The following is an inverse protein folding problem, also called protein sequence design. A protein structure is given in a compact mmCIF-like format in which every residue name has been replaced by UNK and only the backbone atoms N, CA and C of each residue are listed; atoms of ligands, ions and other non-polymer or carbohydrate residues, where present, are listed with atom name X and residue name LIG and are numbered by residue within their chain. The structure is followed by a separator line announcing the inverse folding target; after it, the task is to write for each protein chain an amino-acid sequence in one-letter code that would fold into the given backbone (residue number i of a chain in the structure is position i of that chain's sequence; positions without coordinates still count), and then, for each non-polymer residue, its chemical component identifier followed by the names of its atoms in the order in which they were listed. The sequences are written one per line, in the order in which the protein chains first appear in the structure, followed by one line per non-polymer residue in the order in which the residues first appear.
data_IF_739395142651
#
_entry.id   IF_739395142651
#
_cell.length_a   1.000
_cell.length_b   1.000
_cell.length_c   1.000
_cell.angle_alpha   90.00
_cell.angle_beta   90.00
_cell.angle_gamma   90.00
#
_symmetry.space_group_name_H-M   'P 1'
#
loop_
_entity.id
_entity.type
_entity.pdbx_description
1 polymer ?
#
# COMPACT_ATOMS: atom_id res chain seq x y z
N UNK A 1 -46.11 0.46 -5.67
CA UNK A 1 -45.89 1.04 -7.19
C UNK A 1 -45.74 2.29 -7.38
N UNK A 2 -44.18 2.69 -7.50
CA UNK A 2 -44.21 3.80 -8.19
C UNK A 2 -43.13 4.38 -9.49
N UNK A 3 -42.93 4.53 -10.36
CA UNK A 3 -42.14 4.17 -11.99
C UNK A 3 -41.00 5.41 -11.53
N UNK A 4 -39.99 4.63 -12.37
CA UNK A 4 -38.65 5.56 -12.89
C UNK A 4 -39.09 6.57 -13.64
N UNK A 5 -38.53 7.26 -14.39
CA UNK A 5 -37.92 8.15 -15.45
C UNK A 5 -36.83 8.66 -15.54
N UNK A 6 -36.07 7.75 -16.23
CA UNK A 6 -34.99 8.59 -17.08
C UNK A 6 -34.94 10.71 -17.62
N UNK A 7 -33.71 10.46 -17.12
CA UNK A 7 -33.04 11.48 -17.59
C UNK A 7 -31.43 11.36 -18.06
N UNK A 8 -31.10 11.26 -19.14
CA UNK A 8 -30.73 12.27 -19.90
C UNK A 8 -29.35 12.98 -19.98
N UNK A 9 -28.54 12.59 -20.85
CA UNK A 9 -27.51 13.23 -20.79
C UNK A 9 -27.06 14.33 -20.73
N UNK A 10 -25.78 15.14 -20.76
CA UNK A 10 -25.36 16.12 -20.90
C UNK A 10 -24.02 16.24 -21.37
N UNK A 11 -24.08 15.80 -23.03
CA UNK A 11 -22.57 16.51 -23.69
C UNK A 11 -21.73 17.57 -22.74
N UNK A 12 -20.69 17.76 -22.32
CA UNK A 12 -19.72 19.23 -22.90
C UNK A 12 -18.65 18.66 -21.87
N UNK A 13 -17.11 18.64 -23.04
CA UNK A 13 -16.40 19.57 -22.72
C UNK A 13 -15.57 18.91 -24.37
N UNK A 14 -15.69 20.55 -24.96
CA UNK A 14 -14.92 20.65 -26.16
C UNK A 14 -13.27 21.17 -25.55
N UNK A 15 -12.25 20.69 -26.03
CA UNK A 15 -10.93 21.57 -25.60
C UNK A 15 -10.12 20.69 -26.97
N UNK A 16 -10.46 21.35 -27.91
CA UNK A 16 -8.97 21.71 -29.21
C UNK A 16 -7.69 22.59 -28.66
N UNK A 17 -6.40 21.69 -28.02
CA UNK A 17 -5.46 22.22 -28.78
C UNK A 17 -4.45 21.35 -29.17
N UNK A 18 -3.84 22.36 -30.64
CA UNK A 18 -3.06 21.10 -30.86
C UNK A 18 -1.21 21.09 -30.45
N UNK A 19 -0.41 20.25 -31.01
CA UNK A 19 0.69 19.86 -30.58
C UNK A 19 1.71 20.79 -30.42
N UNK A 20 3.16 20.80 -30.28
CA UNK A 20 4.15 21.78 -30.75
C UNK A 20 4.94 20.10 -31.63
N UNK A 21 5.76 20.99 -32.58
CA UNK A 21 6.08 19.97 -33.65
C UNK A 21 7.79 20.01 -33.13
N UNK A 22 8.28 18.94 -33.22
CA UNK A 22 9.58 18.21 -32.81
C UNK A 22 10.49 19.05 -33.97
N UNK A 23 11.81 19.52 -33.77
CA UNK A 23 12.57 20.09 -34.29
C UNK A 23 13.92 19.43 -34.44
N UNK A 24 14.38 18.67 -35.04
CA UNK A 24 15.56 17.97 -35.42
C UNK A 24 16.82 19.08 -35.56
N UNK A 25 17.70 18.23 -34.81
CA UNK A 25 18.96 18.96 -35.26
C UNK A 25 20.45 17.66 -34.81
N UNK A 26 20.94 17.70 -35.40
CA UNK A 26 21.95 16.44 -35.59
C UNK A 26 23.15 16.76 -35.09
N UNK A 27 23.87 15.90 -34.53
CA UNK A 27 25.59 15.56 -34.85
C UNK A 27 26.34 16.77 -34.73
N UNK A 28 27.31 16.52 -33.86
CA UNK A 28 28.59 16.85 -33.65
C UNK A 28 29.39 16.08 -32.44
N UNK A 29 30.73 15.49 -33.23
CA UNK A 29 31.23 13.89 -32.62
C UNK A 29 32.27 15.33 -31.55
N UNK A 30 32.65 15.42 -30.32
CA UNK A 30 33.92 15.04 -29.88
C UNK A 30 34.51 14.84 -29.08
N UNK A 31 35.71 13.90 -29.44
CA UNK A 31 36.29 13.24 -29.15
C UNK A 31 37.22 13.79 -27.59
N UNK A 32 37.40 13.26 -26.34
CA UNK A 32 38.56 13.33 -25.62
C UNK A 32 38.47 11.67 -25.18
N UNK A 33 39.93 11.22 -25.19
CA UNK A 33 40.88 10.29 -24.86
C UNK A 33 41.60 10.74 -23.71
N UNK A 34 41.38 10.80 -22.12
CA UNK A 34 41.99 10.56 -20.72
C UNK A 34 42.71 8.77 -20.42
N UNK A 35 43.70 8.36 -20.40
CA UNK A 35 44.47 7.02 -20.09
C UNK A 35 44.79 7.46 -18.99
N UNK A 36 45.08 6.98 -18.00
CA UNK A 36 45.66 6.46 -16.64
C UNK A 36 46.12 6.90 -15.67
N UNK A 37 45.83 6.33 -14.49
CA UNK A 37 46.40 5.43 -13.73
C UNK A 37 45.60 4.75 -12.08
N UNK A 38 45.67 3.46 -12.33
CA UNK A 38 45.18 3.18 -11.18
C UNK A 38 46.22 2.34 -10.70
N UNK A 39 46.50 2.78 -9.44
CA UNK A 39 47.70 2.39 -8.24
C UNK A 39 46.85 2.25 -6.98
N UNK A 40 47.18 0.69 -6.79
CA UNK A 40 46.83 0.18 -5.10
C UNK A 40 48.30 -0.34 -4.80
N UNK A 41 49.11 -0.30 -4.06
CA UNK A 41 48.58 -0.88 -2.98
C UNK A 41 48.74 -0.55 -1.41
N UNK A 42 48.77 -1.21 -0.51
CA UNK A 42 49.17 -2.04 1.19
C UNK A 42 48.20 -1.16 2.28
N UNK A 43 47.75 -2.06 3.07
CA UNK A 43 48.19 -2.67 3.97
C UNK A 43 48.38 -1.74 5.29
N UNK A 44 47.64 -1.37 6.31
CA UNK A 44 47.92 -1.50 8.14
C UNK A 44 46.52 -1.60 8.85
N UNK A 45 46.99 -2.73 9.70
CA UNK A 45 45.81 -2.46 11.14
C UNK A 45 46.59 -1.63 11.91
N UNK A 46 46.64 -1.02 13.03
CA UNK A 46 46.98 -1.87 14.16
C UNK A 46 45.64 -1.13 15.26
N UNK A 47 45.32 -2.21 15.68
CA UNK A 47 45.09 -2.32 17.67
C UNK A 47 44.70 -0.87 18.44
N UNK A 48 43.34 -1.33 19.19
CA UNK A 48 43.19 0.03 20.45
C UNK A 48 43.05 -1.93 21.20
N UNK A 49 43.92 -1.74 22.54
CA UNK A 49 43.81 -2.11 23.93
C UNK A 49 43.06 -1.21 24.58
N UNK A 50 42.40 -1.91 25.62
CA UNK A 50 41.69 -1.47 26.80
C UNK A 50 40.95 -2.50 27.63
N UNK A 51 42.03 -3.41 28.49
CA UNK A 51 41.69 -2.74 29.72
C UNK A 51 40.52 -3.08 30.68
N UNK A 52 40.81 -3.86 31.81
CA UNK A 52 40.05 -4.31 32.60
C UNK A 52 39.69 -3.54 33.66
N UNK A 53 38.47 -4.03 34.44
CA UNK A 53 37.59 -3.46 35.86
C UNK A 53 36.70 -3.02 36.00
N UNK A 54 35.98 -3.59 36.88
CA UNK A 54 35.85 -4.39 38.10
C UNK A 54 34.54 -4.89 38.43
N UNK A 55 33.95 -6.05 38.59
CA UNK A 55 33.31 -6.60 39.27
C UNK A 55 33.27 -6.65 40.78
N UNK A 56 32.14 -5.28 41.09
CA UNK A 56 31.91 -5.67 42.45
C UNK A 56 30.45 -5.68 42.94
N UNK A 57 30.86 -6.62 43.22
CA UNK A 57 30.10 -7.62 44.31
C UNK A 57 29.54 -6.84 45.40
N UNK A 58 28.62 -6.04 46.01
CA UNK A 58 28.37 -5.11 47.19
C UNK A 58 26.59 -6.04 47.31
N UNK A 59 26.89 -6.96 48.36
CA UNK A 59 25.53 -7.53 49.19
C UNK A 59 25.35 -6.57 49.94
N UNK A 60 24.01 -5.92 49.91
CA UNK A 60 22.84 -5.51 50.89
C UNK A 60 21.84 -6.32 51.41
N UNK A 61 21.47 -5.87 52.17
CA UNK A 61 20.37 -7.51 53.21
C UNK A 61 19.32 -6.55 52.83
N UNK A 62 18.60 -7.76 53.00
CA UNK A 62 16.86 -7.47 52.71
C UNK A 62 16.58 -6.70 54.02
N UNK A 63 15.23 -5.95 53.25
CA UNK A 63 14.17 -5.33 54.30
C UNK A 63 13.20 -5.90 54.44
N UNK A 64 12.13 -6.57 55.40
CA UNK A 64 11.04 -7.14 55.85
C UNK A 64 9.95 -7.08 54.85
N UNK A 65 8.97 -7.88 54.49
CA UNK A 65 8.15 -7.98 54.04
C UNK A 65 7.02 -6.64 54.06
N UNK A 66 6.29 -6.55 53.38
CA UNK A 66 4.76 -5.39 53.16
C UNK A 66 3.82 -6.30 52.45
N UNK A 67 3.14 -6.63 54.13
CA UNK A 67 1.72 -7.34 53.67
C UNK A 67 1.05 -7.52 51.98
N UNK A 68 0.34 -8.93 51.79
CA UNK A 68 -0.19 -8.47 50.88
C UNK A 68 -1.37 -7.87 50.56
N UNK A 69 -1.49 -6.61 49.99
CA UNK A 69 -2.27 -5.69 49.56
C UNK A 69 -2.84 -6.94 48.16
N UNK A 70 -3.96 -7.47 48.40
CA UNK A 70 -4.90 -8.22 47.11
C UNK A 70 -5.10 -7.00 46.33
N UNK A 71 -4.38 -6.66 45.73
CA UNK A 71 -5.12 -5.59 44.32
C UNK A 71 -5.88 -6.76 44.13
N UNK A 72 -6.74 -6.09 43.76
CA UNK A 72 -8.01 -6.58 42.85
C UNK A 72 -7.61 -5.85 41.52
N UNK A 73 -7.31 -6.80 40.53
CA UNK A 73 -6.48 -6.27 39.20
C UNK A 73 -7.89 -6.35 38.88
N UNK A 74 -8.36 -5.00 38.74
CA UNK A 74 -9.71 -4.86 37.92
C UNK A 74 -9.17 -4.58 36.18
N UNK A 75 -9.24 -6.12 36.11
CA UNK A 75 -9.03 -6.04 34.57
C UNK A 75 -9.37 -4.69 33.43
N UNK A 76 -9.00 -4.25 33.55
CA UNK A 76 -9.16 -2.91 32.10
C UNK A 76 -9.43 -3.78 31.28
N UNK A 77 -11.01 -3.59 30.70
CA UNK A 77 -11.85 -4.34 29.32
C UNK A 77 -10.70 -3.13 28.35
N UNK A 78 -9.79 -3.90 27.55
CA UNK A 78 -8.81 -3.12 26.29
C UNK A 78 -10.29 -3.30 25.48
N UNK A 79 -11.16 -2.34 25.13
CA UNK A 79 -12.58 -1.92 24.37
C UNK A 79 -11.52 -1.60 23.45
N UNK A 80 -11.50 -2.74 22.12
CA UNK A 80 -11.25 -2.36 21.13
C UNK A 80 -11.66 -1.26 20.35
N UNK A 81 -10.97 -0.04 20.07
CA UNK A 81 -11.79 1.01 19.49
C UNK A 81 -11.90 1.06 18.21
N UNK A 82 -13.53 1.33 18.44
CA UNK A 82 -14.02 1.14 16.52
C UNK A 82 -13.39 2.09 15.54
N UNK A 83 -12.71 2.00 14.38
CA UNK A 83 -12.57 2.70 13.75
C UNK A 83 -13.52 3.91 13.11
N UNK A 84 -13.31 4.80 13.08
CA UNK A 84 -14.27 6.12 12.53
C UNK A 84 -14.13 6.10 11.17
N UNK A 85 -14.02 5.20 10.35
CA UNK A 85 -14.12 5.60 9.20
C UNK A 85 -12.38 5.87 8.60
N UNK A 86 -11.49 4.81 8.70
CA UNK A 86 -10.01 5.19 8.01
C UNK A 86 -10.28 5.25 6.67
N UNK A 87 -10.02 6.37 6.07
CA UNK A 87 -9.64 6.23 4.81
C UNK A 87 -8.80 6.13 4.17
N UNK A 88 -8.66 4.89 3.08
CA UNK A 88 -7.39 4.65 2.39
C UNK A 88 -7.52 4.53 1.21
N UNK A 89 -6.85 5.33 0.20
CA UNK A 89 -5.90 5.47 -0.82
C UNK A 89 -5.02 4.47 -1.70
N UNK A 90 -5.29 4.34 -2.46
CA UNK A 90 -4.38 3.17 -3.37
C UNK A 90 -3.90 3.19 -4.88
N UNK A 91 -2.98 3.30 -5.37
CA UNK A 91 -2.84 3.20 -7.27
C UNK A 91 -2.28 1.99 -7.48
N UNK A 92 -2.60 1.92 -8.59
CA UNK A 92 -2.03 0.32 -9.47
C UNK A 92 -2.40 0.91 -11.22
N UNK A 93 -1.04 0.86 -12.18
CA UNK A 93 -1.39 0.67 -13.50
C UNK A 93 -1.78 -0.48 -14.08
N UNK A 94 -2.91 -0.08 -15.08
CA UNK A 94 -3.93 -1.00 -15.79
C UNK A 94 -3.18 -1.21 -16.91
N UNK A 95 -3.30 -1.92 -17.40
CA UNK A 95 -2.66 -2.56 -19.15
C UNK A 95 -3.46 -1.75 -20.25
N UNK A 96 -2.77 -1.23 -20.73
CA UNK A 96 -3.66 -0.66 -22.19
C UNK A 96 -4.74 -1.47 -22.68
N UNK A 97 -4.14 -2.56 -23.32
CA UNK A 97 -5.02 -3.27 -23.82
C UNK A 97 -6.15 -4.16 -22.51
N UNK A 98 -6.19 -3.73 -21.93
CA UNK A 98 -6.95 -4.81 -20.76
C UNK A 98 -7.82 -3.87 -20.29
N UNK A 99 -8.57 -2.34 -20.62
CA UNK A 99 -9.33 -1.85 -20.09
C UNK A 99 -10.53 -2.21 -19.82
N UNK A 100 -11.01 -2.33 -21.40
CA UNK A 100 -12.63 -2.83 -21.22
C UNK A 100 -13.12 -4.08 -20.41
N UNK A 101 -11.96 -4.99 -20.44
CA UNK A 101 -12.01 -6.27 -19.83
C UNK A 101 -12.12 -6.03 -17.97
N UNK A 102 -11.06 -5.04 -17.76
CA UNK A 102 -11.17 -4.97 -16.28
C UNK A 102 -12.82 -4.34 -15.88
N UNK A 103 -13.27 -3.29 -16.81
CA UNK A 103 -14.58 -2.59 -16.57
C UNK A 103 -15.55 -3.46 -16.76
N UNK A 104 -15.48 -4.66 -17.47
CA UNK A 104 -16.43 -5.19 -17.86
C UNK A 104 -16.33 -6.58 -16.66
N UNK A 105 -15.25 -7.04 -15.84
CA UNK A 105 -15.44 -7.82 -14.95
C UNK A 105 -15.94 -7.11 -13.64
N UNK A 106 -15.31 -5.90 -13.31
CA UNK A 106 -16.05 -5.04 -12.25
C UNK A 106 -17.50 -4.76 -12.24
N UNK A 107 -18.22 -4.69 -13.57
CA UNK A 107 -19.41 -4.48 -13.48
C UNK A 107 -20.53 -6.06 -13.64
N UNK A 108 -19.62 -7.16 -13.07
CA UNK A 108 -19.75 -8.17 -12.87
C UNK A 108 -19.27 -8.45 -11.59
N UNK A 109 -18.74 -8.13 -10.46
CA UNK A 109 -18.10 -8.47 -9.24
C UNK A 109 -18.58 -10.19 -8.29
N UNK A 110 -17.84 -10.96 -8.26
CA UNK A 110 -18.34 -12.25 -7.74
C UNK A 110 -18.90 -11.83 -6.46
N UNK A 111 -20.34 -12.64 -6.01
CA UNK A 111 -20.46 -12.56 -4.78
C UNK A 111 -20.08 -12.47 -3.91
N UNK A 112 -19.31 -13.90 -3.98
CA UNK A 112 -18.20 -14.07 -2.78
C UNK A 112 -17.34 -12.92 -2.23
N UNK A 113 -16.89 -12.21 -3.50
CA UNK A 113 -15.85 -11.21 -3.47
C UNK A 113 -16.36 -9.89 -2.40
N UNK A 114 -17.51 -9.71 -3.35
CA UNK A 114 -18.19 -8.72 -2.54
C UNK A 114 -19.05 -8.98 -0.85
N UNK A 115 -18.85 -9.94 -0.51
CA UNK A 115 -19.26 -10.91 0.25
C UNK A 115 -18.04 -10.79 1.81
N UNK A 116 -16.91 -10.96 1.27
CA UNK A 116 -15.80 -10.98 1.63
C UNK A 116 -15.09 -9.41 2.34
N UNK A 117 -15.46 -8.78 1.25
CA UNK A 117 -15.24 -6.94 1.48
C UNK A 117 -15.82 -6.98 2.71
N UNK A 118 -17.05 -6.87 2.41
CA UNK A 118 -18.16 -6.48 3.79
C UNK A 118 -17.90 -7.06 4.83
N UNK A 119 -17.49 -7.96 5.07
CA UNK A 119 -17.00 -9.04 6.50
C UNK A 119 -15.78 -8.57 6.49
N UNK A 120 -14.54 -8.12 5.93
CA UNK A 120 -13.66 -7.09 6.18
C UNK A 120 -13.58 -5.85 6.52
N UNK A 121 -15.19 -5.11 6.96
CA UNK A 121 -15.17 -3.91 7.50
C UNK A 121 -15.25 -3.03 6.02
N UNK A 122 -15.22 -2.94 4.73
CA UNK A 122 -14.61 -1.91 3.99
C UNK A 122 -15.78 -1.61 2.89
N UNK A 123 -15.90 -0.53 3.14
CA UNK A 123 -17.25 0.06 2.76
C UNK A 123 -16.96 1.43 1.92
N UNK A 124 -17.81 2.13 1.18
CA UNK A 124 -17.43 3.09 0.26
C UNK A 124 -16.50 2.95 -1.17
N UNK A 125 -16.12 1.91 -0.96
CA UNK A 125 -15.12 1.18 -2.00
C UNK A 125 -15.25 1.56 -3.38
N UNK A 126 -14.73 2.63 -3.92
CA UNK A 126 -14.65 3.02 -5.42
C UNK A 126 -13.32 2.34 -6.55
N UNK A 127 -13.33 2.26 -7.52
CA UNK A 127 -12.10 2.66 -7.94
C UNK A 127 -12.08 3.29 -9.24
N UNK A 128 -11.47 4.20 -9.77
CA UNK A 128 -11.53 4.99 -11.13
C UNK A 128 -10.20 4.82 -11.96
N UNK A 129 -10.75 5.09 -13.07
CA UNK A 129 -9.57 5.14 -14.09
C UNK A 129 -9.11 6.53 -14.54
N UNK A 130 -8.08 6.86 -15.16
CA UNK A 130 -7.55 8.02 -15.61
C UNK A 130 -6.75 7.40 -16.53
N UNK A 131 -7.57 7.41 -17.99
CA UNK A 131 -6.88 6.99 -19.36
C UNK A 131 -6.30 7.56 -20.18
N UNK A 132 -5.36 8.87 -19.35
CA UNK A 132 -4.31 9.43 -19.82
C UNK A 132 -3.03 8.81 -19.25
N UNK A 133 -2.71 8.19 -18.09
CA UNK A 133 -1.78 7.70 -17.04
C UNK A 133 -1.86 6.47 -16.95
N UNK A 134 -3.16 5.55 -17.68
CA UNK A 134 -3.85 4.62 -17.38
C UNK A 134 -3.54 3.75 -15.35
N UNK A 135 -3.58 4.71 -14.99
CA UNK A 135 -3.54 4.66 -13.70
C UNK A 135 -5.00 4.54 -12.55
N UNK A 136 -5.34 3.33 -12.36
CA UNK A 136 -6.45 2.78 -11.47
C UNK A 136 -6.23 3.25 -10.10
N UNK A 137 -7.03 4.25 -9.64
CA UNK A 137 -6.99 4.78 -8.54
C UNK A 137 -8.50 4.00 -7.34
N UNK A 138 -8.08 3.85 -6.10
CA UNK A 138 -8.93 2.84 -5.20
C UNK A 138 -8.65 4.12 -4.22
N UNK A 139 -10.53 3.98 -3.94
CA UNK A 139 -10.44 4.46 -2.48
C UNK A 139 -11.62 3.53 -1.68
N UNK A 140 -11.50 3.56 -0.40
CA UNK A 140 -12.30 2.90 0.35
C UNK A 140 -12.48 3.49 2.10
N UNK A 141 -13.29 2.96 3.00
CA UNK A 141 -13.08 3.19 4.52
C UNK A 141 -13.34 2.02 4.78
N UNK A 142 -12.08 2.08 5.67
CA UNK A 142 -12.04 1.03 6.88
C UNK A 142 -12.65 1.22 8.14
N UNK A 143 -13.94 0.33 8.43
CA UNK A 143 -14.89 0.53 9.58
C UNK A 143 -14.49 -0.06 10.99
N UNK A 144 -13.82 -1.36 10.85
CA UNK A 144 -13.62 -2.54 11.28
C UNK A 144 -12.85 -1.84 12.47
N UNK A 145 -12.49 -3.13 13.80
CA UNK A 145 -11.60 -3.18 15.05
C UNK A 145 -10.13 -3.42 14.75
N UNK A 146 -10.14 -4.21 13.35
CA UNK A 146 -8.67 -5.30 13.54
C UNK A 146 -7.93 -4.65 11.64
N UNK A 147 -7.37 -4.15 10.92
CA UNK A 147 -7.32 -4.25 9.76
C UNK A 147 -6.46 -4.71 8.91
N UNK A 148 -5.30 -5.14 9.72
CA UNK A 148 -4.41 -6.40 9.71
C UNK A 148 -5.19 -7.71 9.38
N UNK A 149 -5.55 -7.94 10.76
CA UNK A 149 -6.49 -9.34 10.78
C UNK A 149 -7.41 -9.53 10.01
N UNK A 150 -8.36 -8.41 9.21
CA UNK A 150 -9.29 -7.91 8.46
C UNK A 150 -8.32 -8.00 6.96
N UNK A 151 -7.73 -7.49 6.28
CA UNK A 151 -6.70 -8.26 5.53
C UNK A 151 -5.98 -9.29 5.16
N UNK A 152 -5.52 -10.14 6.07
CA UNK A 152 -5.54 -11.50 6.49
C UNK A 152 -6.23 -12.35 5.90
N UNK A 153 -7.88 -11.79 6.79
CA UNK A 153 -8.46 -12.64 6.05
C UNK A 153 -8.86 -12.91 4.51
N UNK A 154 -9.03 -11.87 4.06
CA UNK A 154 -9.20 -11.36 2.85
C UNK A 154 -8.19 -12.32 1.86
N UNK A 155 -6.60 -12.14 2.47
CA UNK A 155 -5.72 -12.52 1.54
C UNK A 155 -5.69 -14.20 1.68
N UNK A 156 -6.44 -15.16 3.04
CA UNK A 156 -6.16 -15.99 3.33
C UNK A 156 -7.84 -17.33 1.91
N UNK A 157 -8.73 -15.55 2.09
CA UNK A 157 -10.33 -16.36 1.09
C UNK A 157 -9.82 -17.02 -0.30
N UNK A 158 -9.85 -17.97 -0.66
CA UNK A 158 -9.61 -18.70 -1.77
C UNK A 158 -10.13 -18.41 -3.06
N UNK A 159 -11.46 -18.01 -2.74
CA UNK A 159 -12.60 -17.28 -3.80
C UNK A 159 -11.83 -15.88 -4.27
N UNK A 160 -11.45 -14.83 -2.89
CA UNK A 160 -10.60 -13.56 -3.41
C UNK A 160 -9.47 -13.86 -4.36
N UNK A 161 -8.53 -14.81 -3.75
CA UNK A 161 -7.13 -15.17 -4.73
C UNK A 161 -7.16 -15.13 -5.78
N UNK A 162 -8.77 -16.14 -6.12
CA UNK A 162 -8.77 -16.02 -7.87
C UNK A 162 -9.40 -15.03 -8.11
N UNK A 163 -10.57 -14.68 -7.71
CA UNK A 163 -10.45 -13.09 -8.26
C UNK A 163 -8.76 -12.15 -8.71
N UNK A 164 -8.38 -11.99 -7.53
CA UNK A 164 -6.75 -11.29 -7.52
C UNK A 164 -6.36 -11.59 -8.74
N UNK A 165 -6.19 -13.01 -8.61
CA UNK A 165 -5.50 -13.68 -10.02
C UNK A 165 -5.73 -13.43 -11.32
N UNK A 166 -7.50 -13.27 -11.32
CA UNK A 166 -7.64 -12.70 -12.60
C UNK A 166 -7.75 -10.69 -12.87
N UNK A 167 -7.91 -10.08 -11.99
CA UNK A 167 -7.39 -8.62 -12.09
C UNK A 167 -5.77 -8.22 -12.01
N UNK A 168 -5.37 -9.15 -10.98
CA UNK A 168 -3.66 -9.20 -11.72
C UNK A 168 -2.84 -9.20 -12.86
N UNK A 169 -3.54 -10.10 -13.61
CA UNK A 169 -3.79 -10.21 -14.93
C UNK A 169 -3.57 -9.24 -15.84
N UNK A 170 -4.70 -8.12 -15.57
CA UNK A 170 -4.75 -6.93 -16.38
C UNK A 170 -3.98 -5.82 -16.00
N UNK A 171 -3.26 -5.99 -14.59
CA UNK A 171 -2.34 -4.71 -13.80
C UNK A 171 -1.24 -5.01 -13.97
N UNK A 172 -0.41 -3.85 -13.73
CA UNK A 172 1.02 -4.12 -13.16
C UNK A 172 1.16 -3.10 -12.03
N UNK A 173 1.88 -3.50 -10.93
CA UNK A 173 2.29 -3.04 -9.86
C UNK A 173 3.04 -1.71 -9.81
N UNK A 174 3.03 -0.76 -8.89
CA UNK A 174 3.80 0.11 -8.76
C UNK A 174 4.37 -0.06 -7.56
N UNK A 175 4.64 -1.13 -6.88
CA UNK A 175 5.11 -1.40 -5.76
C UNK A 175 6.45 -2.42 -6.21
N UNK A 176 7.59 -1.98 -6.12
CA UNK A 176 9.07 -2.32 -6.60
C UNK A 176 8.73 -4.06 -6.08
N UNK A 177 9.15 -5.17 -7.32
CA UNK A 177 9.21 -6.25 -6.95
C UNK A 177 7.91 -7.08 -6.35
N UNK A 178 7.06 -6.59 -6.05
CA UNK A 178 5.76 -7.23 -6.44
C UNK A 178 5.52 -8.42 -7.34
N UNK A 179 5.26 -9.35 -6.91
CA UNK A 179 4.40 -10.36 -8.06
C UNK A 179 3.10 -10.28 -7.75
N UNK A 180 2.42 -9.99 -7.17
CA UNK A 180 0.76 -10.14 -7.10
C UNK A 180 0.24 -9.97 -5.91
N UNK A 181 -1.22 -9.70 -5.89
CA UNK A 181 -1.82 -8.98 -4.59
C UNK A 181 -1.67 -10.18 -3.42
N UNK A 182 -1.15 -11.33 -3.81
CA UNK A 182 -0.95 -12.63 -2.56
C UNK A 182 0.44 -11.94 -1.96
N UNK A 183 1.49 -11.10 -2.74
CA UNK A 183 2.80 -10.84 -1.95
C UNK A 183 2.88 -10.00 -1.28
N UNK A 184 3.89 -10.06 0.21
CA UNK A 184 3.41 -9.88 0.93
C UNK A 184 4.11 -8.27 0.71
N UNK A 185 4.60 -7.46 0.22
CA UNK A 185 5.14 -6.06 -0.26
C UNK A 185 3.79 -5.16 -0.55
N UNK A 186 2.54 -5.97 -0.81
CA UNK A 186 1.14 -6.07 -1.49
C UNK A 186 1.75 -5.54 -2.85
N UNK A 187 0.44 -5.04 -3.73
CA UNK A 187 0.35 -5.35 -5.54
C UNK A 187 -0.28 -3.45 -5.38
N UNK A 188 -1.22 -3.25 -4.49
CA UNK A 188 -1.35 -1.61 -5.07
C UNK A 188 -0.56 -0.87 -4.10
N UNK A 189 0.08 0.36 -5.00
CA UNK A 189 0.82 1.04 -3.72
C UNK A 189 0.25 2.15 -2.93
N UNK A 190 0.12 2.56 -1.71
CA UNK A 190 -0.54 3.70 -1.60
C UNK A 190 0.19 4.92 -1.42
N UNK A 191 -1.33 5.86 -1.39
CA UNK A 191 -0.96 7.39 -1.39
C UNK A 191 -1.66 7.73 0.27
N UNK A 192 -0.88 8.82 0.47
CA UNK A 192 -1.34 10.04 1.78
C UNK A 192 -2.43 10.56 2.04
N UNK A 193 -2.84 10.61 2.61
CA UNK A 193 -4.10 11.22 2.48
C UNK A 193 -3.72 12.93 3.25
N UNK A 194 -3.98 13.94 2.63
CA UNK A 194 -3.33 15.11 2.79
C UNK A 194 -4.34 16.11 3.32
N UNK A 195 -5.63 15.82 3.09
CA UNK A 195 -6.56 16.76 3.60
C UNK A 195 -8.01 16.30 3.77
N UNK A 196 -9.02 16.22 4.43
CA UNK A 196 -10.20 15.92 4.66
C UNK A 196 -11.17 16.85 5.49
N UNK A 197 -12.32 17.11 4.92
CA UNK A 197 -13.61 17.65 5.55
C UNK A 197 -14.41 16.89 5.61
N UNK A 198 -15.34 16.87 6.68
CA UNK A 198 -16.34 15.37 6.73
C UNK A 198 -17.87 16.69 5.80
#
# INVERSE_FOLDING_TARGET
MWTNPRTSSPKMWSASNPPPQSSHRSSQSISNSISTSISQPQTQTPSQSQSQSQRQTQTQPLPLSPTIFSRTGTVIPTQKLKNQGKRIAQIVKLKPDCVEKYKDCHARVWPEVLKQIKECCIEDYSIYHDPSTNILFASFKYVGYDYVGDMERMRENPKVREWWSLTDSYQESLVEGSTGSTDERGWWKGVDEVFYVA
#
